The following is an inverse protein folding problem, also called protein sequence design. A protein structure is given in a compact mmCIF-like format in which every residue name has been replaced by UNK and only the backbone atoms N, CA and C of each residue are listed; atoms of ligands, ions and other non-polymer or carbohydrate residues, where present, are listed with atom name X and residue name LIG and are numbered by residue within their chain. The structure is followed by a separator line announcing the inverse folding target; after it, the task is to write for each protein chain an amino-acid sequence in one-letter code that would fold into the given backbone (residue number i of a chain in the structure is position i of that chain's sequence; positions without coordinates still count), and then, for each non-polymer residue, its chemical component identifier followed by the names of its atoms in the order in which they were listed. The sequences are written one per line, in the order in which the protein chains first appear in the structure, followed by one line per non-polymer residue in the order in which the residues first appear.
data_IF_903492645198
#
_entry.id   IF_903492645198
#
_cell.length_a   1.000
_cell.length_b   1.000
_cell.length_c   1.000
_cell.angle_alpha   90.00
_cell.angle_beta   90.00
_cell.angle_gamma   90.00
#
_symmetry.space_group_name_H-M   'P 1'
#
loop_
_entity.id
_entity.type
_entity.pdbx_description
1 polymer ?
#
# COMPACT_ATOMS: atom_id res chain seq x y z
N UNK A 1 45.09 -24.80 -31.77
CA UNK A 1 44.94 -23.80 -32.25
C UNK A 1 44.01 -22.67 -31.40
N UNK A 2 44.47 -21.74 -30.61
CA UNK A 2 45.55 -21.21 -31.25
C UNK A 2 45.47 -20.30 -32.12
N UNK A 3 45.84 -19.03 -32.12
CA UNK A 3 45.47 -17.33 -32.15
C UNK A 3 44.15 -16.97 -31.73
N UNK A 4 43.82 -16.20 -31.35
CA UNK A 4 44.58 -14.72 -31.01
C UNK A 4 43.85 -13.98 -32.46
N UNK A 5 43.18 -12.60 -32.09
CA UNK A 5 43.91 -11.44 -32.67
C UNK A 5 43.37 -10.19 -31.40
N UNK A 6 43.84 -9.29 -31.11
CA UNK A 6 44.06 -8.28 -30.05
C UNK A 6 44.48 -6.91 -30.38
N UNK A 7 44.03 -6.19 -30.52
CA UNK A 7 44.10 -4.69 -30.51
C UNK A 7 43.53 -3.71 -30.25
N UNK A 8 43.87 -2.53 -29.56
CA UNK A 8 43.17 -1.16 -28.54
C UNK A 8 43.67 -0.26 -28.79
N UNK A 9 43.00 0.89 -28.48
CA UNK A 9 43.77 2.19 -28.19
C UNK A 9 43.05 3.24 -29.85
N UNK A 10 42.23 4.11 -29.64
CA UNK A 10 43.05 6.15 -28.98
C UNK A 10 42.18 6.17 -28.64
N UNK A 11 42.36 7.45 -27.33
CA UNK A 11 41.90 8.28 -27.00
C UNK A 11 41.38 9.21 -27.70
N UNK A 12 40.56 9.93 -27.32
CA UNK A 12 39.99 11.65 -27.92
C UNK A 12 39.84 12.08 -26.52
N UNK A 13 40.24 13.83 -26.10
CA UNK A 13 39.81 14.15 -25.44
C UNK A 13 38.95 15.73 -25.72
N UNK A 14 37.92 15.70 -24.79
CA UNK A 14 37.46 17.10 -24.63
C UNK A 14 36.22 17.48 -25.76
N UNK A 15 35.63 18.74 -25.26
CA UNK A 15 35.21 19.30 -24.49
C UNK A 15 34.18 19.40 -23.68
N UNK A 16 34.21 20.32 -22.28
CA UNK A 16 33.10 20.02 -21.83
C UNK A 16 32.28 21.57 -21.96
N UNK A 17 31.07 21.54 -21.60
CA UNK A 17 29.99 22.41 -22.16
C UNK A 17 29.51 22.99 -20.87
N UNK A 18 29.61 24.20 -21.33
CA UNK A 18 29.23 25.67 -19.62
C UNK A 18 27.70 25.78 -19.75
N UNK A 19 27.50 25.81 -18.54
CA UNK A 19 26.04 25.98 -18.23
C UNK A 19 25.31 26.99 -18.96
N UNK A 20 24.34 26.68 -19.88
CA UNK A 20 23.53 27.89 -20.18
C UNK A 20 22.79 28.64 -19.00
N UNK A 21 22.88 30.43 -19.16
CA UNK A 21 22.28 31.10 -18.75
C UNK A 21 20.91 31.59 -19.37
N UNK A 22 19.80 31.51 -18.33
CA UNK A 22 17.99 31.75 -18.79
C UNK A 22 18.81 33.26 -18.20
N UNK A 23 17.81 34.32 -18.79
CA UNK A 23 17.57 35.85 -18.37
C UNK A 23 16.63 35.76 -18.24
N UNK A 24 16.79 36.65 -16.91
CA UNK A 24 15.68 37.10 -15.96
C UNK A 24 14.48 38.34 -16.91
N UNK A 25 13.94 37.90 -17.27
CA UNK A 25 12.50 38.87 -17.39
C UNK A 25 11.34 38.22 -17.57
N UNK A 26 10.02 38.85 -17.97
CA UNK A 26 9.46 39.66 -17.00
C UNK A 26 8.48 39.49 -15.76
N UNK A 27 7.81 39.83 -14.53
CA UNK A 27 6.79 39.35 -13.89
C UNK A 27 5.44 40.74 -14.15
N UNK A 28 4.78 40.31 -14.94
CA UNK A 28 3.64 41.44 -15.24
C UNK A 28 2.76 41.77 -14.04
N UNK A 29 2.21 42.44 -13.90
CA UNK A 29 0.93 42.35 -12.53
C UNK A 29 -0.14 42.42 -12.97
N UNK A 30 -1.11 41.65 -12.24
CA UNK A 30 -2.52 41.86 -12.18
C UNK A 30 -3.04 41.92 -10.91
N UNK A 31 -3.92 42.69 -10.47
CA UNK A 31 -4.22 43.31 -9.11
C UNK A 31 -4.81 41.89 -8.63
N UNK A 32 -4.92 42.33 -7.30
CA UNK A 32 -5.76 41.90 -5.94
C UNK A 32 -6.26 42.76 -5.61
N UNK A 33 -7.06 43.50 -5.71
CA UNK A 33 -7.74 45.06 -4.63
C UNK A 33 -8.84 44.12 -3.58
N UNK A 34 -8.04 44.71 -2.42
CA UNK A 34 -8.51 44.52 -0.80
C UNK A 34 -10.05 44.87 -0.82
N UNK A 35 -11.11 44.01 0.02
CA UNK A 35 -12.13 45.01 0.29
C UNK A 35 -12.25 45.11 1.88
N UNK A 36 -12.76 46.34 2.04
CA UNK A 36 -12.48 46.75 3.55
C UNK A 36 -13.93 46.75 4.17
N UNK A 37 -14.54 46.61 4.62
CA UNK A 37 -16.00 46.63 5.98
C UNK A 37 -14.77 48.08 7.03
N UNK A 38 -15.94 48.56 7.19
CA UNK A 38 -15.74 49.67 7.95
C UNK A 38 -15.51 49.97 9.21
N UNK A 39 -15.36 50.25 10.06
CA UNK A 39 -15.71 51.84 11.19
C UNK A 39 -16.89 51.88 11.74
N UNK A 40 -16.86 52.10 13.36
CA UNK A 40 -15.75 52.00 14.23
C UNK A 40 -17.15 52.32 15.45
N UNK A 41 -16.97 52.59 17.00
CA UNK A 41 -15.94 52.95 17.79
C UNK A 41 -15.91 52.30 18.98
N UNK A 42 -15.10 52.79 19.99
CA UNK A 42 -15.77 52.02 21.38
C UNK A 42 -14.77 52.66 22.32
N UNK A 43 -13.47 53.13 22.83
CA UNK A 43 -12.98 53.55 23.42
C UNK A 43 -11.91 52.40 24.50
N UNK A 44 -9.84 52.68 24.53
CA UNK A 44 -9.15 52.68 25.32
C UNK A 44 -9.72 53.16 26.89
N UNK A 45 -8.17 52.97 27.47
CA UNK A 45 -7.65 52.25 28.08
C UNK A 45 -7.08 51.30 28.76
N UNK A 46 -6.58 50.37 28.81
CA UNK A 46 -4.62 50.54 28.83
C UNK A 46 -4.23 51.67 30.45
N UNK A 47 -3.10 51.31 31.04
CA UNK A 47 -2.01 50.34 30.67
C UNK A 47 -1.03 49.52 32.01
N UNK A 48 -0.33 48.28 31.75
CA UNK A 48 1.21 48.39 33.05
C UNK A 48 0.80 48.36 34.30
N UNK A 49 1.65 46.62 34.25
CA UNK A 49 2.55 46.47 35.39
C UNK A 49 2.70 47.03 36.27
N UNK A 50 2.54 46.15 37.48
CA UNK A 50 3.33 45.50 38.71
C UNK A 50 3.67 46.42 39.61
N UNK A 51 3.01 46.22 41.30
CA UNK A 51 4.19 45.49 42.36
C UNK A 51 3.72 45.22 43.52
N UNK A 52 4.53 44.55 43.90
CA UNK A 52 4.68 43.61 45.16
C UNK A 52 4.30 44.02 46.54
N UNK A 53 2.74 43.20 47.02
CA UNK A 53 3.20 42.81 48.37
C UNK A 53 2.92 42.03 49.29
N UNK A 54 2.84 41.97 50.28
CA UNK A 54 2.96 40.78 51.28
C UNK A 54 2.67 40.86 52.61
N UNK A 55 1.70 41.45 53.19
CA UNK A 55 1.46 40.87 54.70
C UNK A 55 0.09 40.61 55.01
N UNK A 56 0.00 39.81 56.30
CA UNK A 56 -1.46 38.96 56.59
C UNK A 56 -2.95 40.11 57.06
N UNK A 57 -3.76 38.83 56.90
CA UNK A 57 -4.47 39.51 58.00
C UNK A 57 -5.60 38.65 58.39
N UNK A 58 -5.58 38.98 59.96
CA UNK A 58 -6.03 38.05 61.44
C UNK A 58 -7.73 37.34 60.86
N UNK A 59 -7.94 36.41 61.59
CA UNK A 59 -8.93 35.59 61.71
C UNK A 59 -10.06 36.78 61.93
N UNK A 60 -11.43 36.31 61.52
CA UNK A 60 -12.59 35.63 62.83
C UNK A 60 -13.03 34.73 62.58
N UNK A 61 -13.47 33.90 64.01
CA UNK A 61 -13.98 32.70 64.43
C UNK A 61 -15.58 33.03 63.57
N UNK A 62 -16.67 32.03 63.48
CA UNK A 62 -17.88 32.12 63.78
C UNK A 62 -18.31 29.87 63.44
N UNK A 63 -18.14 29.24 64.86
CA UNK A 63 -18.54 28.04 64.23
C UNK A 63 -19.75 27.78 63.72
N UNK A 64 -20.14 26.37 62.50
CA UNK A 64 -21.15 26.29 62.46
C UNK A 64 -21.22 24.71 62.13
N UNK A 65 -21.70 23.72 63.05
CA UNK A 65 -21.34 22.26 63.27
C UNK A 65 -22.47 21.41 62.57
N UNK A 66 -21.67 20.83 61.53
CA UNK A 66 -22.12 20.03 60.61
C UNK A 66 -21.87 18.36 61.12
N UNK A 67 -23.06 17.82 60.73
CA UNK A 67 -23.59 16.26 61.24
C UNK A 67 -22.83 15.74 60.69
N UNK A 68 -21.89 14.64 61.36
CA UNK A 68 -20.82 13.95 61.31
C UNK A 68 -21.92 12.04 60.31
N UNK A 69 -21.59 12.18 59.06
CA UNK A 69 -22.00 10.95 58.14
C UNK A 69 -20.93 9.93 58.46
N UNK A 70 -21.19 8.87 58.86
CA UNK A 70 -20.39 7.78 59.25
C UNK A 70 -20.17 7.66 57.72
N UNK A 71 -18.77 7.79 56.92
CA UNK A 71 -18.38 7.39 56.34
C UNK A 71 -17.56 5.96 56.64
N UNK A 72 -17.76 4.60 55.87
CA UNK A 72 -17.31 3.50 55.72
C UNK A 72 -15.96 3.43 56.26
N UNK A 73 -15.30 3.08 57.01
CA UNK A 73 -13.87 3.10 57.69
C UNK A 73 -12.91 1.95 56.72
N UNK A 74 -12.83 2.50 55.10
CA UNK A 74 -11.89 1.95 54.16
C UNK A 74 -10.53 1.54 54.62
N UNK A 75 -10.27 0.45 54.81
CA UNK A 75 -8.50 -0.46 54.82
C UNK A 75 -8.02 0.50 53.69
N UNK A 76 -6.77 1.20 54.63
CA UNK A 76 -5.21 2.16 53.33
C UNK A 76 -5.64 0.96 52.63
N UNK A 77 -5.22 1.00 51.23
CA UNK A 77 -5.23 -0.59 50.47
C UNK A 77 -3.20 -1.20 50.82
N UNK A 78 -3.22 -1.98 51.22
CA UNK A 78 -1.95 -2.83 51.83
C UNK A 78 -0.58 -2.13 50.52
N UNK A 79 0.25 -2.03 51.37
CA UNK A 79 1.49 -1.03 50.81
C UNK A 79 2.01 -2.38 49.43
N UNK A 80 1.84 -3.56 49.87
CA UNK A 80 2.28 -5.10 48.98
C UNK A 80 0.99 -4.93 47.95
N UNK A 81 -0.56 -5.06 48.10
CA UNK A 81 -1.18 -5.16 46.98
C UNK A 81 -1.15 -3.33 46.12
N UNK A 82 -1.13 -2.34 46.45
CA UNK A 82 -1.03 -1.29 45.80
C UNK A 82 0.08 -1.46 44.55
N UNK A 83 1.17 -2.24 45.33
CA UNK A 83 2.53 -2.67 44.41
C UNK A 83 1.97 -3.61 43.75
N UNK A 84 1.21 -4.32 44.08
CA UNK A 84 1.03 -5.93 43.03
C UNK A 84 -0.15 -5.02 41.39
N UNK A 85 -1.04 -4.04 42.30
CA UNK A 85 -2.23 -3.21 41.11
C UNK A 85 -1.57 -2.64 40.03
N UNK A 86 -0.06 -1.99 40.69
CA UNK A 86 0.52 -0.94 39.87
C UNK A 86 2.02 -2.24 38.64
N UNK A 87 2.37 -3.20 39.38
CA UNK A 87 3.21 -4.21 38.59
C UNK A 87 2.34 -4.89 37.35
N UNK A 88 1.12 -5.17 37.78
CA UNK A 88 0.30 -5.94 36.79
C UNK A 88 -0.49 -4.76 35.74
N UNK A 89 -0.78 -3.15 35.80
CA UNK A 89 -1.31 -2.54 35.04
C UNK A 89 0.04 -2.57 34.47
N UNK A 90 1.75 -2.17 34.92
CA UNK A 90 2.56 -2.19 33.81
C UNK A 90 2.82 -3.25 32.78
N UNK A 91 2.62 -4.69 33.04
CA UNK A 91 2.59 -5.22 32.21
C UNK A 91 1.75 -5.47 31.59
N UNK A 92 0.92 -5.09 31.48
CA UNK A 92 -0.41 -5.27 30.72
C UNK A 92 -0.27 -3.64 29.61
N UNK A 93 0.25 -2.89 30.54
CA UNK A 93 0.89 -1.97 29.34
C UNK A 93 1.44 -2.32 28.59
N UNK A 94 2.50 -3.08 28.96
CA UNK A 94 3.36 -3.86 27.70
C UNK A 94 3.24 -4.74 27.25
N UNK A 95 2.54 -5.70 27.14
CA UNK A 95 1.27 -6.13 26.34
C UNK A 95 0.76 -5.54 25.12
N UNK A 96 0.09 -4.38 25.67
CA UNK A 96 -0.68 -3.30 24.63
C UNK A 96 0.71 -2.89 24.09
N UNK A 97 1.68 -1.87 24.49
CA UNK A 97 2.57 -1.69 23.71
C UNK A 97 3.01 -2.79 22.40
N UNK A 98 3.42 -3.52 22.44
CA UNK A 98 3.67 -5.02 21.54
C UNK A 98 2.86 -5.10 20.47
N UNK A 99 1.33 -4.38 20.62
CA UNK A 99 0.80 -4.17 19.44
C UNK A 99 0.91 -3.34 17.82
N UNK A 100 2.12 -2.74 18.60
CA UNK A 100 2.68 -1.57 17.55
C UNK A 100 2.98 -2.35 16.31
N UNK A 101 1.89 -2.65 15.10
CA UNK A 101 2.11 -2.71 14.35
C UNK A 101 3.10 -1.71 13.10
N UNK A 102 4.18 -2.58 12.39
CA UNK A 102 5.58 -1.81 11.94
C UNK A 102 4.62 -1.15 10.50
N UNK A 103 4.39 -0.39 10.53
CA UNK A 103 3.94 0.50 9.24
C UNK A 103 4.86 0.39 8.03
N UNK A 104 5.81 -0.47 8.11
CA UNK A 104 6.78 -1.43 6.99
C UNK A 104 6.80 -2.62 6.92
N UNK A 105 5.64 -2.95 6.69
CA UNK A 105 5.23 -4.29 5.66
C UNK A 105 4.52 -3.57 4.43
N UNK A 106 4.94 -4.70 3.60
CA UNK A 106 4.30 -4.78 1.96
C UNK A 106 2.67 -5.49 2.12
N UNK A 107 1.76 -4.87 1.21
CA UNK A 107 0.73 -5.35 1.18
C UNK A 107 0.95 -7.04 0.51
N UNK A 108 -0.18 -7.82 1.99
CA UNK A 108 -0.28 -9.51 0.76
C UNK A 108 -1.82 -9.26 -0.03
N UNK A 109 -1.53 -10.36 -1.07
CA UNK A 109 -2.23 -9.94 -2.45
C UNK A 109 -3.81 -10.42 -1.67
N UNK A 110 -4.01 -10.79 -0.42
CA UNK A 110 -5.36 -10.82 0.43
C UNK A 110 -6.10 -9.47 0.99
N UNK A 111 -5.06 -8.26 0.95
CA UNK A 111 -4.96 -7.10 0.59
C UNK A 111 -6.35 -6.27 0.25
N UNK A 112 -7.43 -5.57 0.88
CA UNK A 112 -8.34 -5.42 -0.44
C UNK A 112 -8.39 -4.47 -0.25
N UNK A 113 -7.47 -3.39 0.24
CA UNK A 113 -7.31 -1.99 -0.48
C UNK A 113 -6.00 -2.40 -1.86
N UNK A 114 -5.12 -3.49 -1.32
CA UNK A 114 -4.12 -3.37 -2.67
C UNK A 114 -4.86 -4.24 -3.89
N UNK A 115 -6.00 -5.27 -3.44
CA UNK A 115 -6.76 -5.42 -4.46
C UNK A 115 -7.39 -4.21 -5.19
N UNK A 116 -8.30 -3.47 -4.74
CA UNK A 116 -8.99 -2.37 -5.27
C UNK A 116 -8.21 -1.55 -5.79
N UNK A 117 -6.75 -0.92 -4.89
CA UNK A 117 -6.18 -0.35 -5.92
C UNK A 117 -5.55 -0.87 -7.46
N UNK A 118 -5.15 -2.06 -7.26
CA UNK A 118 -4.37 -3.15 -8.25
C UNK A 118 -5.81 -3.06 -9.75
N UNK A 119 -7.09 -2.97 -9.29
CA UNK A 119 -8.08 -2.97 -9.96
C UNK A 119 -8.30 -1.41 -10.49
N UNK A 120 -9.12 -0.43 -9.79
CA UNK A 120 -8.92 0.93 -9.91
C UNK A 120 -8.15 1.83 -10.72
N UNK A 121 -6.80 1.24 -10.65
CA UNK A 121 -5.99 2.33 -11.59
C UNK A 121 -5.72 1.61 -12.90
N UNK A 122 -5.93 -0.13 -12.84
CA UNK A 122 -5.78 -0.33 -14.23
C UNK A 122 -7.16 0.29 -15.25
N UNK A 123 -8.08 -0.10 -14.52
CA UNK A 123 -9.63 0.40 -15.35
C UNK A 123 -9.71 2.10 -15.55
N UNK A 124 -8.78 2.92 -14.37
CA UNK A 124 -8.69 4.50 -15.26
C UNK A 124 -7.77 4.34 -16.23
N UNK A 125 -6.91 3.76 -16.11
CA UNK A 125 -5.93 3.78 -16.96
C UNK A 125 -6.24 3.39 -18.67
N UNK A 126 -7.54 2.44 -18.57
CA UNK A 126 -7.83 1.85 -19.80
C UNK A 126 -9.40 2.73 -20.22
N UNK A 127 -9.84 3.34 -19.26
CA UNK A 127 -11.11 4.40 -19.72
C UNK A 127 -10.61 6.06 -20.08
N UNK A 128 -9.56 6.13 -19.81
CA UNK A 128 -8.80 7.33 -20.46
C UNK A 128 -7.77 7.51 -21.62
N UNK A 129 -8.26 6.30 -22.24
CA UNK A 129 -6.72 5.70 -23.62
C UNK A 129 -7.40 6.74 -24.53
N UNK A 130 -6.38 7.20 -25.38
CA UNK A 130 -5.99 7.79 -26.65
C UNK A 130 -5.67 7.60 -27.51
N UNK A 131 -5.69 7.49 -29.07
CA UNK A 131 -7.35 7.40 -29.20
C UNK A 131 -7.99 6.42 -28.33
N UNK A 132 -9.58 6.83 -28.11
CA UNK A 132 -10.62 5.97 -27.59
C UNK A 132 -10.71 4.37 -27.96
N UNK A 133 -11.06 3.73 -27.44
CA UNK A 133 -11.51 2.60 -27.53
C UNK A 133 -12.80 2.05 -27.64
N UNK A 134 -13.00 1.56 -28.70
CA UNK A 134 -14.52 0.69 -28.61
C UNK A 134 -15.02 -0.62 -27.86
N UNK A 135 -14.03 -1.00 -27.78
CA UNK A 135 -14.03 -2.66 -27.17
C UNK A 135 -12.70 -2.75 -25.66
N UNK A 136 -12.72 -2.16 -25.07
CA UNK A 136 -12.18 -2.36 -23.84
C UNK A 136 -12.95 -2.85 -22.86
N UNK A 137 -12.40 -4.23 -22.60
CA UNK A 137 -13.16 -4.76 -21.50
C UNK A 137 -12.89 -4.28 -19.83
N UNK A 138 -14.08 -4.30 -19.44
CA UNK A 138 -13.62 -4.20 -17.45
C UNK A 138 -12.71 -4.88 -17.11
N UNK A 139 -12.18 -4.44 -16.61
CA UNK A 139 -10.73 -5.34 -15.64
C UNK A 139 -11.30 -5.76 -14.29
N UNK A 140 -11.46 -6.82 -14.25
CA UNK A 140 -11.23 -7.58 -12.47
C UNK A 140 -10.25 -8.43 -11.83
N UNK A 141 -10.01 -8.36 -10.60
CA UNK A 141 -9.51 -9.08 -9.79
C UNK A 141 -9.03 -10.64 -9.60
N UNK A 142 -8.76 -11.72 -10.29
CA UNK A 142 -8.32 -12.79 -10.05
C UNK A 142 -7.27 -13.49 -9.03
N UNK A 143 -7.56 -14.15 -8.05
CA UNK A 143 -6.89 -14.42 -6.71
C UNK A 143 -5.96 -15.88 -6.74
N UNK A 144 -6.22 -16.48 -8.20
CA UNK A 144 -5.53 -17.11 -9.00
C UNK A 144 -4.07 -16.86 -9.73
N UNK A 145 -4.42 -15.83 -10.67
CA UNK A 145 -3.64 -14.79 -11.09
C UNK A 145 -2.40 -14.32 -10.24
N UNK A 146 -3.06 -13.58 -8.87
CA UNK A 146 -2.23 -13.16 -8.01
C UNK A 146 -1.59 -14.16 -6.86
N UNK A 147 -1.66 -15.73 -7.07
CA UNK A 147 -0.93 -16.38 -6.46
C UNK A 147 -0.22 -16.73 -7.37
N UNK A 148 0.02 -16.62 -8.63
CA UNK A 148 0.85 -17.00 -9.85
C UNK A 148 2.00 -15.96 -9.95
N UNK A 149 1.68 -14.89 -9.41
CA UNK A 149 2.25 -13.18 -9.09
C UNK A 149 3.08 -13.49 -8.12
N UNK A 150 2.61 -13.97 -6.76
CA UNK A 150 3.21 -14.06 -5.34
C UNK A 150 4.42 -15.29 -5.20
N UNK A 151 3.77 -16.66 -6.61
CA UNK A 151 4.72 -17.57 -6.49
C UNK A 151 6.21 -16.86 -7.24
N UNK A 152 5.82 -16.22 -8.50
CA UNK A 152 7.53 -15.49 -9.37
C UNK A 152 8.13 -14.67 -8.29
N UNK A 153 7.37 -13.55 -7.94
CA UNK A 153 7.78 -12.23 -7.30
C UNK A 153 9.12 -12.95 -6.05
N UNK A 154 8.57 -13.96 -5.83
CA UNK A 154 9.71 -14.63 -4.49
C UNK A 154 10.76 -15.29 -4.94
N UNK A 155 11.35 -14.95 -6.29
CA UNK A 155 12.46 -15.68 -7.05
C UNK A 155 13.31 -13.83 -7.30
N UNK A 156 12.63 -12.96 -7.01
CA UNK A 156 13.49 -11.45 -6.80
C UNK A 156 14.33 -11.66 -7.55
N UNK A 157 14.09 -11.98 -9.45
CA UNK A 157 14.50 -11.80 -10.78
C UNK A 157 13.70 -11.07 -11.70
N UNK A 158 14.29 -9.81 -11.95
CA UNK A 158 13.43 -9.06 -12.78
C UNK A 158 14.03 -9.90 -14.54
N UNK A 159 13.19 -10.68 -14.56
CA UNK A 159 12.83 -11.75 -16.15
C UNK A 159 11.41 -12.26 -15.51
N UNK A 160 10.88 -12.91 -16.97
CA UNK A 160 9.39 -13.07 -16.98
C UNK A 160 9.78 -14.15 -16.47
N UNK A 161 8.06 -14.58 -16.34
CA UNK A 161 8.00 -16.22 -16.24
C UNK A 161 7.90 -17.21 -17.10
N UNK A 162 8.76 -18.02 -17.09
CA UNK A 162 8.95 -18.82 -18.27
C UNK A 162 7.54 -19.82 -18.64
N UNK A 163 6.85 -19.99 -17.62
CA UNK A 163 5.52 -20.61 -18.00
C UNK A 163 4.44 -20.21 -18.06
N UNK A 164 4.15 -18.60 -18.57
CA UNK A 164 3.03 -18.17 -18.94
C UNK A 164 2.77 -18.73 -19.82
N UNK A 165 2.66 -19.54 -20.83
CA UNK A 165 3.07 -19.84 -22.00
C UNK A 165 2.96 -21.74 -22.48
N UNK A 166 1.81 -22.12 -23.06
CA UNK A 166 2.02 -23.77 -23.52
C UNK A 166 3.64 -24.17 -23.72
N UNK A 167 3.64 -25.22 -23.04
CA UNK A 167 3.12 -26.08 -22.68
C UNK A 167 2.40 -26.46 -21.25
N UNK A 168 2.79 -25.52 -20.60
CA UNK A 168 2.53 -24.68 -19.26
C UNK A 168 1.19 -24.20 -19.12
N UNK A 169 0.19 -24.70 -18.42
CA UNK A 169 -0.87 -23.75 -18.31
C UNK A 169 -1.16 -23.45 -16.55
N UNK A 170 -0.94 -22.55 -16.28
CA UNK A 170 -0.60 -22.16 -14.56
C UNK A 170 -2.37 -21.91 -14.17
N UNK A 171 -3.06 -21.63 -15.25
CA UNK A 171 -4.57 -21.22 -14.77
C UNK A 171 -5.52 -21.56 -15.53
N UNK A 172 -6.99 -22.40 -14.56
CA UNK A 172 -7.30 -23.27 -15.73
C UNK A 172 -8.33 -22.89 -17.09
N UNK A 173 -8.50 -21.42 -16.40
CA UNK A 173 -9.38 -20.51 -17.86
C UNK A 173 -8.41 -20.12 -19.02
N UNK A 174 -7.15 -20.01 -18.77
CA UNK A 174 -6.49 -19.19 -19.84
C UNK A 174 -5.21 -20.29 -20.50
N UNK A 175 -5.16 -20.31 -21.74
CA UNK A 175 -4.25 -20.78 -22.80
C UNK A 175 -2.92 -20.18 -22.39
N UNK A 176 -2.87 -18.86 -22.12
CA UNK A 176 -1.55 -17.80 -21.80
C UNK A 176 -1.75 -16.80 -21.01
N UNK A 177 -0.89 -16.43 -20.28
CA UNK A 177 -0.95 -15.08 -19.33
C UNK A 177 -0.28 -13.94 -20.03
N UNK A 178 -0.41 -12.92 -19.81
CA UNK A 178 0.45 -11.55 -19.76
C UNK A 178 1.08 -11.07 -18.24
N UNK A 179 2.32 -10.73 -18.28
CA UNK A 179 3.07 -10.08 -17.02
C UNK A 179 3.48 -8.80 -17.02
N UNK A 180 3.24 -8.60 -16.09
CA UNK A 180 4.20 -6.67 -15.90
C UNK A 180 5.06 -6.63 -14.98
N UNK A 181 6.52 -6.51 -14.82
CA UNK A 181 6.98 -6.24 -13.97
C UNK A 181 7.60 -5.34 -13.36
N UNK A 182 7.94 -4.62 -12.04
CA UNK A 182 8.26 -3.31 -11.86
C UNK A 182 9.05 -3.57 -10.46
N UNK A 183 10.57 -2.83 -10.72
CA UNK A 183 11.59 -2.66 -9.51
C UNK A 183 11.85 -1.74 -9.18
N UNK A 184 12.34 -1.73 -7.90
CA UNK A 184 12.71 0.06 -7.83
C UNK A 184 12.82 -0.43 -5.53
N UNK A 185 12.94 1.19 -5.55
CA UNK A 185 13.19 1.33 -3.92
C UNK A 185 11.56 0.89 -3.38
N UNK A 186 11.96 0.44 -2.16
CA UNK A 186 10.50 0.01 -1.20
C UNK A 186 9.76 1.66 -0.67
N UNK A 187 10.53 2.72 -0.48
CA UNK A 187 10.11 4.08 -0.60
C UNK A 187 9.61 4.67 -1.55
N UNK A 188 9.25 3.84 -3.03
CA UNK A 188 8.90 4.40 -4.23
C UNK A 188 8.21 3.32 -4.55
N UNK A 189 7.24 2.24 -4.19
CA UNK A 189 6.64 1.31 -3.93
C UNK A 189 5.02 2.04 -3.79
N UNK A 190 4.29 2.42 -4.47
CA UNK A 190 2.65 1.98 -4.28
C UNK A 190 2.15 1.72 -5.87
N UNK A 191 1.41 0.78 -5.37
CA UNK A 191 0.37 0.22 -6.87
C UNK A 191 0.00 1.24 -7.81
N UNK A 192 -0.28 2.34 -7.50
CA UNK A 192 -0.34 3.57 -8.54
C UNK A 192 1.12 3.94 -8.97
N UNK A 193 2.27 4.00 -8.17
CA UNK A 193 3.18 4.56 -8.53
C UNK A 193 3.94 3.19 -9.90
N UNK A 194 3.52 1.93 -9.43
CA UNK A 194 3.90 1.36 -10.74
C UNK A 194 3.51 1.11 -11.74
N UNK A 195 2.31 1.44 -11.60
CA UNK A 195 1.38 1.12 -12.83
C UNK A 195 1.02 2.14 -13.69
N UNK A 196 1.46 3.12 -12.73
CA UNK A 196 1.58 4.43 -13.67
C UNK A 196 3.00 4.95 -14.09
N UNK A 197 3.78 3.95 -14.02
CA UNK A 197 5.16 3.64 -14.51
C UNK A 197 5.26 2.74 -16.07
N UNK A 198 4.34 1.76 -15.47
CA UNK A 198 3.80 0.92 -17.24
C UNK A 198 3.16 1.39 -18.06
N UNK A 199 2.01 2.72 -17.44
CA UNK A 199 0.94 3.21 -18.43
C UNK A 199 1.87 4.38 -19.51
N UNK A 200 2.91 5.09 -18.42
CA UNK A 200 3.44 6.48 -19.30
C UNK A 200 4.49 5.84 -20.39
N UNK A 201 4.72 4.46 -20.44
CA UNK A 201 5.55 3.90 -21.82
C UNK A 201 4.53 4.24 -23.07
N UNK A 202 3.41 4.88 -23.08
CA UNK A 202 2.71 5.50 -24.21
C UNK A 202 3.02 6.83 -24.43
N UNK A 203 3.56 7.19 -24.18
CA UNK A 203 5.05 8.05 -24.59
C UNK A 203 5.67 7.94 -25.42
N UNK A 204 6.09 6.42 -25.73
CA UNK A 204 7.07 6.08 -26.65
C UNK A 204 6.28 5.11 -27.81
N UNK A 205 4.94 5.06 -27.65
CA UNK A 205 4.36 4.48 -28.55
C UNK A 205 3.18 4.75 -29.65
N UNK A 206 3.72 4.93 -30.79
CA UNK A 206 2.45 5.71 -32.03
C UNK A 206 1.50 4.64 -32.18
N UNK A 207 0.26 4.82 -31.94
CA UNK A 207 -0.82 4.09 -32.05
C UNK A 207 -1.06 3.81 -33.45
N UNK A 208 -1.11 4.66 -34.50
CA UNK A 208 -0.99 5.03 -35.73
C UNK A 208 -0.15 4.07 -36.61
N UNK A 209 0.99 3.39 -36.17
CA UNK A 209 2.00 2.94 -36.78
C UNK A 209 2.42 1.46 -35.97
N UNK A 210 1.60 1.38 -34.57
CA UNK A 210 1.96 0.70 -33.67
C UNK A 210 3.75 0.51 -33.22
N UNK A 211 4.44 1.22 -33.99
CA UNK A 211 5.87 1.11 -33.15
C UNK A 211 6.52 2.37 -32.02
N UNK A 212 6.77 1.41 -31.60
CA UNK A 212 8.06 1.63 -30.28
C UNK A 212 9.10 2.12 -30.43
N UNK A 213 9.18 3.27 -29.84
CA UNK A 213 10.68 3.97 -29.38
C UNK A 213 11.97 3.90 -28.40
N UNK A 214 11.11 3.00 -27.41
CA UNK A 214 11.75 2.54 -26.40
C UNK A 214 11.00 1.12 -25.96
N UNK A 215 10.33 0.95 -24.73
CA UNK A 215 9.66 -0.26 -24.17
C UNK A 215 8.43 0.56 -23.91
N UNK A 216 7.26 -0.18 -24.70
CA UNK A 216 6.27 0.24 -24.50
C UNK A 216 5.26 -0.99 -24.06
N UNK A 217 5.87 -2.66 -23.80
CA UNK A 217 5.25 -3.69 -23.27
C UNK A 217 4.56 -3.53 -22.21
N UNK A 218 4.62 -2.79 -21.15
CA UNK A 218 3.77 -2.62 -20.21
C UNK A 218 2.93 -1.90 -20.22
N UNK A 219 2.60 -0.53 -20.76
CA UNK A 219 1.76 0.03 -21.47
C UNK A 219 0.14 -0.73 -21.90
N UNK A 220 0.83 -1.39 -23.08
CA UNK A 220 -0.07 -2.34 -24.20
C UNK A 220 -0.75 -3.04 -23.44
N UNK A 221 0.21 -3.68 -21.95
CA UNK A 221 -0.63 -4.64 -21.50
C UNK A 221 -1.53 -4.31 -20.53
N UNK A 222 -1.28 -3.22 -19.81
CA UNK A 222 -1.99 -2.36 -18.79
C UNK A 222 -3.67 -2.16 -20.08
N UNK A 223 -3.34 -1.54 -21.02
CA UNK A 223 -4.39 -1.31 -21.94
C UNK A 223 -4.65 -2.18 -22.71
N UNK A 224 -4.59 -3.89 -22.44
CA UNK A 224 -5.02 -4.78 -23.37
C UNK A 224 -6.64 -4.84 -23.17
N UNK A 225 -7.27 -4.86 -24.36
CA UNK A 225 -8.79 -4.87 -24.28
C UNK A 225 -9.06 -6.52 -24.12
N UNK A 226 -8.88 -7.18 -24.71
CA UNK A 226 -9.01 -8.77 -24.27
C UNK A 226 -8.90 -9.19 -22.43
N UNK A 227 -7.58 -8.57 -22.16
CA UNK A 227 -7.23 -8.69 -20.74
C UNK A 227 -8.32 -8.46 -20.04
N UNK A 228 -9.08 -8.92 -19.07
CA UNK A 228 -10.48 -8.73 -18.49
C UNK A 228 -9.98 -9.14 -16.51
N UNK A 229 -8.92 -10.06 -16.40
CA UNK A 229 -8.76 -10.33 -15.05
C UNK A 229 -7.26 -10.01 -14.86
N UNK A 230 -6.98 -9.53 -13.64
CA UNK A 230 -5.45 -9.19 -13.09
C UNK A 230 -5.46 -9.35 -11.68
N UNK A 231 -4.12 -10.32 -11.36
CA UNK A 231 -3.95 -10.48 -10.19
C UNK A 231 -2.19 -9.99 -10.31
N UNK A 232 -1.88 -9.35 -8.75
CA UNK A 232 -0.49 -8.87 -8.50
C UNK A 232 -0.14 -9.35 -7.55
N UNK A 233 0.87 -9.07 -7.30
CA UNK A 233 1.69 -9.34 -5.55
C UNK A 233 3.47 -8.54 -5.80
N UNK A 234 3.54 -7.82 -4.40
CA UNK A 234 4.47 -7.73 -4.24
C UNK A 234 5.25 -8.37 -3.34
N UNK A 235 6.84 -8.32 -3.49
CA UNK A 235 7.58 -8.94 -2.62
C UNK A 235 8.54 -7.71 -2.29
N UNK A 236 8.96 -8.35 -0.28
CA UNK A 236 10.74 -7.51 -0.77
C UNK A 236 11.78 -8.54 -1.26
N UNK A 237 12.98 -7.46 -1.51
CA UNK A 237 14.02 -8.29 -1.84
C UNK A 237 15.03 -7.57 -1.58
N UNK A 238 15.89 -8.32 -1.07
CA UNK A 238 17.10 -7.75 -0.18
C UNK A 238 17.83 -7.61 -1.43
N UNK A 239 18.23 -8.45 -2.55
CA UNK A 239 18.57 -7.66 -4.15
C UNK A 239 17.50 -8.25 -4.96
N UNK A 240 17.67 -7.56 -6.38
CA UNK A 240 16.84 -8.45 -7.29
C UNK A 240 17.74 -8.65 -8.56
N UNK A 241 18.09 -10.32 -9.14
CA UNK A 241 18.34 -10.12 -10.35
C UNK A 241 18.37 -9.84 -11.12
N UNK A 242 19.46 -8.88 -12.32
CA UNK A 242 19.22 -8.04 -13.31
C UNK A 242 19.47 -6.04 -12.51
N UNK A 243 19.83 -6.15 -11.32
CA UNK A 243 20.01 -4.51 -10.83
C UNK A 243 21.10 -5.07 -9.99
N UNK A 244 22.30 -4.37 -10.24
CA UNK A 244 23.31 -4.23 -8.87
C UNK A 244 23.24 -4.22 -8.11
N UNK A 245 22.99 -2.20 -7.85
CA UNK A 245 23.20 -1.38 -7.26
C UNK A 245 21.53 -1.25 -6.48
N UNK A 246 20.48 -2.17 -6.65
CA UNK A 246 19.07 -2.13 -6.40
C UNK A 246 19.60 -3.05 -4.94
N UNK A 247 19.14 -2.66 -3.30
CA UNK A 247 19.33 -3.14 -2.08
C UNK A 247 17.47 -3.45 -0.72
N UNK A 248 16.99 -4.06 -1.04
CA UNK A 248 16.20 -3.61 0.19
C UNK A 248 14.92 -3.33 -1.33
N UNK A 249 14.79 -3.58 -2.14
CA UNK A 249 13.70 -3.51 -3.19
C UNK A 249 12.14 -3.90 -3.01
N UNK A 250 11.28 -3.10 -3.63
CA UNK A 250 10.35 -3.99 -3.52
C UNK A 250 10.67 -4.24 -5.21
N UNK A 251 9.46 -5.65 -5.07
CA UNK A 251 9.23 -6.16 -6.73
C UNK A 251 7.76 -6.76 -6.52
N UNK A 252 7.33 -5.59 -7.82
CA UNK A 252 5.95 -5.82 -7.71
C UNK A 252 5.88 -6.69 -9.81
N UNK A 253 4.73 -7.73 -9.21
CA UNK A 253 4.60 -8.37 -10.44
C UNK A 253 2.77 -8.48 -10.65
N UNK A 254 2.35 -7.94 -11.90
CA UNK A 254 0.91 -8.52 -11.99
C UNK A 254 0.95 -9.28 -13.39
N UNK A 255 0.36 -10.66 -12.79
CA UNK A 255 0.09 -11.42 -14.37
C UNK A 255 -1.62 -10.94 -14.88
N UNK A 256 -1.87 -11.32 -16.14
CA UNK A 256 -3.31 -10.86 -16.62
C UNK A 256 -3.51 -12.41 -17.64
N UNK A 257 -4.99 -12.20 -17.60
CA UNK A 257 -5.68 -13.12 -18.58
C UNK A 257 -7.45 -12.46 -18.97
N UNK A 258 -6.99 -13.34 -20.05
CA UNK A 258 -5.76 -13.55 -20.76
C UNK A 258 -4.51 -12.93 -21.25
N UNK A 259 -3.40 -13.44 -21.75
CA UNK A 259 -2.73 -12.59 -22.17
C UNK A 259 -3.00 -11.64 -23.45
N UNK A 260 -1.93 -10.25 -23.14
CA UNK A 260 -2.23 -9.83 -24.23
C UNK A 260 -0.77 -9.37 -25.23
N UNK A 261 -0.29 -8.72 -25.45
CA UNK A 261 1.02 -8.37 -26.36
C UNK A 261 1.08 -9.36 -27.41
N UNK A 262 0.16 -9.46 -27.81
CA UNK A 262 0.04 -10.04 -29.58
C UNK A 262 0.46 -9.16 -30.96
N UNK A 263 0.98 -9.29 -31.95
CA UNK A 263 1.33 -8.53 -32.64
C UNK A 263 0.55 -7.72 -33.57
N UNK A 264 -0.25 -6.62 -32.69
CA UNK A 264 -1.69 -6.35 -33.54
C UNK A 264 -1.79 -4.85 -32.42
N UNK A 265 -3.03 -4.15 -32.73
CA UNK A 265 -3.17 -2.74 -31.76
C UNK A 265 -3.74 -3.81 -30.59
N UNK A 266 -3.63 -2.99 -29.14
CA UNK A 266 -4.20 -3.55 -28.02
C UNK A 266 -5.06 -3.35 -27.87
N UNK A 267 -6.29 -2.69 -28.57
CA UNK A 267 -7.96 -2.35 -28.66
C UNK A 267 -7.88 -2.02 -29.80
N UNK A 268 -9.25 -1.87 -30.15
CA UNK A 268 -10.40 -1.15 -31.50
C UNK A 268 -10.22 0.11 -31.44
N UNK A 269 -9.78 0.87 -31.69
CA UNK A 269 -10.21 2.32 -32.41
C UNK A 269 -11.39 2.55 -32.37
N UNK A 270 -12.31 3.62 -31.96
CA UNK A 270 -13.79 3.94 -32.48
C UNK A 270 -13.81 4.56 -30.99
N UNK A 271 -15.31 5.23 -31.26
CA UNK A 271 -16.52 6.09 -29.96
C UNK A 271 -16.59 4.86 -28.44
N UNK A 272 -16.29 4.74 -27.76
CA UNK A 272 -16.41 3.96 -26.67
C UNK A 272 -17.16 3.07 -26.58
N UNK A 273 -17.13 2.09 -25.92
CA UNK A 273 -18.06 0.84 -26.11
C UNK A 273 -18.87 0.37 -27.12
N UNK A 274 -18.75 1.12 -28.60
CA UNK A 274 -18.84 0.58 -29.67
C UNK A 274 -18.98 -0.65 -30.42
N UNK A 275 -18.23 -1.44 -29.82
CA UNK A 275 -17.77 -2.36 -29.92
C UNK A 275 -17.40 -3.89 -28.68
N UNK A 276 -18.25 -3.47 -27.89
CA UNK A 276 -18.57 -4.27 -26.43
C UNK A 276 -18.89 -5.56 -27.30
N UNK A 277 -19.00 -6.90 -26.65
CA UNK A 277 -19.56 -7.96 -26.75
C UNK A 277 -21.07 -7.89 -26.27
N UNK A 278 -22.05 -8.93 -27.16
CA UNK A 278 -22.89 -8.91 -26.64
C UNK A 278 -23.69 -9.20 -25.59
N UNK A 279 -24.71 -8.20 -25.05
CA UNK A 279 -25.24 -8.26 -23.60
C UNK A 279 -24.28 -7.24 -22.68
N UNK A 280 -23.04 -7.13 -23.05
CA UNK A 280 -22.43 -5.94 -21.75
C UNK A 280 -22.76 -4.40 -21.85
N UNK A 281 -22.49 -3.97 -20.72
CA UNK A 281 -23.06 -2.36 -20.54
C UNK A 281 -21.67 -1.54 -20.64
N UNK A 282 -21.85 -0.35 -21.23
CA UNK A 282 -20.66 0.69 -20.95
C UNK A 282 -21.02 1.22 -19.60
N UNK A 283 -20.21 0.91 -19.00
CA UNK A 283 -19.37 1.78 -17.83
C UNK A 283 -18.09 2.29 -17.49
N UNK A 284 -17.86 3.46 -17.57
CA UNK A 284 -16.45 4.41 -17.29
C UNK A 284 -16.39 4.33 -18.77
N UNK A 285 -16.84 4.05 -20.02
CA UNK A 285 -16.33 3.62 -21.07
C UNK A 285 -15.43 2.30 -21.00
N UNK A 286 -15.83 1.47 -20.43
CA UNK A 286 -15.90 -0.02 -20.15
C UNK A 286 -16.87 -0.66 -20.43
N UNK A 287 -16.79 -2.05 -21.58
CA UNK A 287 -17.27 -3.09 -21.82
C UNK A 287 -17.19 -3.94 -20.49
N UNK A 288 -18.50 -4.18 -19.11
CA UNK A 288 -18.34 -4.68 -18.14
C UNK A 288 -19.87 -5.69 -18.26
N UNK A 289 -19.61 -6.57 -17.76
CA UNK A 289 -20.58 -7.74 -17.76
C UNK A 289 -20.59 -8.50 -16.44
N UNK A 290 -22.08 -8.67 -15.51
CA UNK A 290 -21.81 -9.69 -14.69
C UNK A 290 -21.11 -10.93 -14.74
N UNK A 291 -21.37 -11.35 -15.23
CA UNK A 291 -20.65 -13.16 -15.48
C UNK A 291 -19.35 -12.98 -15.59
N UNK A 292 -19.04 -12.60 -16.11
CA UNK A 292 -17.12 -12.01 -16.65
C UNK A 292 -16.43 -11.42 -15.52
N UNK A 293 -17.19 -10.15 -15.08
CA UNK A 293 -16.61 -9.66 -14.06
C UNK A 293 -16.99 -9.96 -12.43
N UNK A 294 -17.65 -11.43 -12.38
CA UNK A 294 -17.98 -11.28 -11.43
C UNK A 294 -16.42 -11.91 -10.61
N UNK A 295 -16.00 -11.32 -9.52
CA UNK A 295 -15.32 -11.87 -8.53
C UNK A 295 -15.02 -12.59 -7.75
N UNK A 296 -14.52 -14.25 -7.83
CA UNK A 296 -15.29 -15.37 -6.86
C UNK A 296 -14.50 -14.84 -5.08
N UNK A 297 -15.72 -14.73 -4.54
CA UNK A 297 -14.98 -14.35 -3.18
C UNK A 297 -14.04 -15.60 -2.44
N UNK A 298 -12.71 -15.52 -2.58
CA UNK A 298 -12.10 -15.50 -2.10
C UNK A 298 -11.85 -17.25 -0.99
N UNK A 299 -12.55 -17.84 -1.00
CA UNK A 299 -12.64 -19.31 -0.68
C UNK A 299 -13.22 -20.26 -1.42
N UNK A 300 -12.87 -20.29 -2.60
CA UNK A 300 -13.47 -21.44 -3.24
C UNK A 300 -11.68 -22.06 -3.76
N UNK A 301 -11.59 -23.39 -3.02
CA UNK A 301 -10.61 -24.55 -2.09
C UNK A 301 -10.21 -25.19 -3.38
N UNK A 302 -9.59 -24.32 -4.41
CA UNK A 302 -8.96 -25.48 -5.57
C UNK A 302 -7.26 -25.18 -5.48
N UNK A 303 -6.93 -26.15 -4.36
CA UNK A 303 -5.16 -25.76 -4.93
C UNK A 303 -4.66 -27.18 -5.98
N UNK A 304 -4.07 -26.19 -6.85
CA UNK A 304 -3.57 -27.19 -7.75
C UNK A 304 -2.28 -27.71 -6.67
N UNK A 305 -1.67 -28.83 -7.08
CA UNK A 305 -0.67 -30.00 -6.49
C UNK A 305 0.19 -29.21 -6.50
N UNK A 306 1.15 -28.55 -5.45
CA UNK A 306 1.93 -28.21 -4.88
C UNK A 306 2.28 -27.65 -3.38
N UNK A 307 3.39 -28.37 -3.15
CA UNK A 307 3.92 -28.21 -2.01
C UNK A 307 3.90 -27.35 -1.38
N UNK A 308 2.68 -26.57 -0.24
CA UNK A 308 2.83 -25.51 0.53
C UNK A 308 3.69 -25.89 1.71
N UNK A 309 4.90 -24.95 1.58
CA UNK A 309 5.64 -24.98 2.77
C UNK A 309 4.89 -23.66 3.63
N UNK A 310 4.66 -24.47 5.13
CA UNK A 310 3.89 -23.77 5.89
C UNK A 310 3.10 -22.52 6.41
N UNK A 311 2.13 -21.91 6.12
CA UNK A 311 2.09 -20.67 6.61
C UNK A 311 2.58 -21.14 8.21
N UNK A 312 2.79 -20.02 8.68
CA UNK A 312 3.74 -19.92 10.14
C UNK A 312 2.83 -20.58 11.64
N UNK A 313 2.53 -21.37 11.81
CA UNK A 313 1.83 -21.86 12.64
C UNK A 313 1.98 -21.28 14.10
N UNK A 314 3.05 -20.44 14.56
CA UNK A 314 3.00 -20.28 15.68
C UNK A 314 2.55 -19.02 16.22
N UNK A 315 1.95 -18.22 15.04
CA UNK A 315 1.18 -16.79 15.57
C UNK A 315 -0.22 -16.81 16.26
N UNK A 316 -0.80 -18.15 15.17
CA UNK A 316 -1.83 -18.40 15.80
C UNK A 316 -2.36 -19.38 17.26
N UNK A 317 -1.06 -20.22 17.37
CA UNK A 317 -1.31 -20.88 18.64
C UNK A 317 -0.61 -19.81 19.91
N UNK A 318 0.10 -18.35 19.25
CA UNK A 318 0.38 -17.89 20.46
C UNK A 318 -0.94 -17.19 20.99
N UNK A 319 -1.64 -16.83 19.56
CA UNK A 319 -2.88 -15.63 19.95
C UNK A 319 -4.28 -17.00 21.02
N UNK A 320 -4.18 -17.88 21.04
CA UNK A 320 -5.01 -18.91 21.47
C UNK A 320 -4.45 -19.69 22.81
N UNK A 321 -2.78 -19.97 23.01
CA UNK A 321 -2.47 -20.19 24.06
C UNK A 321 -1.91 -19.08 25.41
N UNK A 322 -1.47 -17.78 24.61
CA UNK A 322 -1.24 -16.81 25.62
C UNK A 322 -2.57 -16.37 26.98
N UNK A 323 -3.96 -16.63 26.13
CA UNK A 323 -4.77 -15.86 27.08
C UNK A 323 -5.62 -16.84 28.24
N UNK A 324 -5.29 -18.05 27.47
CA UNK A 324 -5.88 -18.86 29.23
C UNK A 324 -4.54 -18.99 30.39
N UNK A 325 -3.83 -19.26 29.57
CA UNK A 325 -1.84 -19.06 30.46
C UNK A 325 -2.41 -17.86 31.74
N UNK A 326 -2.70 -16.54 31.04
CA UNK A 326 -2.87 -15.38 31.82
C UNK A 326 -4.20 -15.50 33.02
N UNK A 327 -5.11 -15.94 32.53
CA UNK A 327 -6.50 -16.93 33.13
C UNK A 327 -5.94 -17.20 34.49
N UNK A 328 -4.96 -18.68 33.99
CA UNK A 328 -4.45 -19.54 35.07
C UNK A 328 -3.65 -19.01 36.35
N UNK A 329 -3.01 -18.05 35.73
CA UNK A 329 -1.82 -17.10 36.46
C UNK A 329 -2.40 -16.29 37.55
N UNK A 330 -3.96 -15.55 37.51
CA UNK A 330 -4.85 -14.56 37.49
C UNK A 330 -5.47 -15.42 38.74
N UNK A 331 -5.74 -17.05 38.75
CA UNK A 331 -6.70 -17.57 39.59
C UNK A 331 -5.92 -18.47 40.09
N UNK A 332 -4.62 -18.55 40.17
CA UNK A 332 -3.37 -18.99 40.86
C UNK A 332 -3.25 -17.61 41.88
N UNK A 333 -2.96 -16.71 41.44
CA UNK A 333 -2.69 -15.72 42.72
C UNK A 333 -3.52 -15.02 43.32
N UNK A 334 -4.73 -14.89 43.27
CA UNK A 334 -6.40 -15.20 43.54
C UNK A 334 -6.47 -16.60 44.90
N UNK A 335 -5.95 -17.31 44.48
CA UNK A 335 -6.38 -18.68 45.48
C UNK A 335 -5.04 -18.81 46.57
N UNK A 336 -3.77 -18.87 46.11
CA UNK A 336 -2.96 -18.59 46.64
C UNK A 336 -3.19 -17.40 48.14
N UNK A 337 -3.32 -16.12 47.15
CA UNK A 337 -4.08 -15.07 48.52
C UNK A 337 -4.72 -15.01 49.37
N UNK A 338 -5.81 -15.86 48.96
CA UNK A 338 -6.92 -16.65 49.56
C UNK A 338 -6.30 -17.42 50.78
N UNK A 339 -5.77 -18.57 50.55
CA UNK A 339 -4.96 -20.01 51.10
C UNK A 339 -4.09 -19.53 51.83
N UNK A 340 -2.93 -18.24 51.72
CA UNK A 340 -2.12 -17.95 53.09
C UNK A 340 -2.23 -16.40 52.86
N UNK A 341 -2.75 -16.19 53.36
CA UNK A 341 -3.77 -14.38 53.87
C UNK A 341 -2.20 -13.49 54.63
N UNK A 342 -1.25 -14.13 54.75
CA UNK A 342 -0.14 -13.35 55.64
C UNK A 342 1.27 -13.65 55.11
N UNK A 343 1.15 -13.53 53.41
CA UNK A 343 2.26 -13.80 52.59
C UNK A 343 1.59 -12.55 51.67
#
# INVERSE_FOLDING_TARGET
MLLFFHRSFRLFLGPSPQPLLLPRLALSRLDKQAQKDPEENGNRPQLQLAVRCKTERRAHSRDLQWLQIPTPRGSRPDRLSMRVTLAVAAWMASLVSSYSYPANTLPDIENEDFIKDCVRVHNKFRSEVNPAASDMLYMTWDPVLAQIAKAWARHCQFAHNSQLKPPYKLHPNFTSLGENIWTGSRSLFSVSSAITAWYNEMEYYDFKTRKCSKVCGHYTQVVWADSYKVGCAVQSCPKVSGFETLSNGAHFICNYGPAGNYPTWPYKKGSTCTACPRNDICLDNLCANPQRDNVTRYYSTVYPDWPISSRNRYISLFLIVSPPILLLGVIITIWVKHKYPHI
#
